data_IF_978938404852
#
_entry.id   IF_978938404852
#
_cell.length_a   1.000
_cell.length_b   1.000
_cell.length_c   1.000
_cell.angle_alpha   90.00
_cell.angle_beta   90.00
_cell.angle_gamma   90.00
#
_symmetry.space_group_name_H-M   'P 1'
#
loop_
_entity.id
_entity.type
_entity.pdbx_description
1 polymer ?
#
# COMPACT_ATOMS: atom_id res chain seq x y z
N UNK A 1 -1.40 32.94 -45.02
CA UNK A 1 -2.18 31.98 -45.33
C UNK A 1 -1.73 30.93 -44.18
N UNK A 2 -2.39 30.36 -43.59
CA UNK A 2 -2.94 30.11 -42.51
C UNK A 2 -1.92 28.43 -42.89
N UNK A 3 -0.77 27.78 -42.29
CA UNK A 3 -0.55 26.73 -42.25
C UNK A 3 -0.82 25.67 -41.01
N UNK A 4 -2.10 25.22 -40.68
CA UNK A 4 -2.53 24.74 -39.49
C UNK A 4 -1.66 23.64 -38.73
N UNK A 5 -0.56 23.61 -38.10
CA UNK A 5 -0.47 23.19 -36.86
C UNK A 5 -1.74 21.69 -36.55
N UNK A 6 -2.07 21.09 -36.96
CA UNK A 6 -2.82 19.82 -36.16
C UNK A 6 -1.79 19.52 -35.15
N UNK A 7 -1.77 20.20 -34.02
CA UNK A 7 -1.24 19.34 -32.67
C UNK A 7 -2.49 19.04 -31.84
N UNK A 8 -2.58 17.64 -32.79
CA UNK A 8 -3.28 16.55 -31.92
C UNK A 8 -2.57 16.59 -30.17
N UNK A 9 -3.26 16.42 -29.48
CA UNK A 9 -2.69 16.07 -28.22
C UNK A 9 -1.99 14.72 -28.43
N UNK A 10 -0.48 14.71 -28.06
CA UNK A 10 0.30 13.20 -28.11
C UNK A 10 -0.36 12.51 -26.96
N UNK A 11 -0.77 10.75 -27.65
CA UNK A 11 -1.92 10.47 -26.69
C UNK A 11 -1.04 9.62 -25.80
N UNK A 12 -1.68 9.27 -24.64
CA UNK A 12 -1.28 8.58 -23.66
C UNK A 12 -0.54 7.79 -23.33
N UNK A 13 0.86 8.13 -23.55
CA UNK A 13 1.93 6.99 -24.06
C UNK A 13 2.20 5.95 -22.94
N UNK A 14 2.10 5.94 -21.34
CA UNK A 14 2.40 5.91 -20.39
C UNK A 14 1.16 4.15 -19.91
N UNK A 15 0.31 5.11 -19.89
CA UNK A 15 -0.77 4.21 -19.39
C UNK A 15 -0.98 2.59 -20.11
N UNK A 16 -1.22 2.60 -21.40
CA UNK A 16 -1.54 1.47 -21.60
C UNK A 16 -0.15 0.15 -21.84
N UNK A 17 1.05 0.86 -21.76
CA UNK A 17 2.42 -0.02 -21.10
C UNK A 17 2.03 -0.31 -19.76
N UNK A 18 1.64 0.73 -18.68
CA UNK A 18 0.94 -0.13 -17.62
C UNK A 18 -0.40 -1.03 -17.20
N UNK A 19 -1.35 -1.02 -18.37
CA UNK A 19 -2.21 -1.77 -18.37
C UNK A 19 -1.52 -3.02 -18.94
N UNK A 20 -0.78 -2.97 -20.04
CA UNK A 20 -0.13 -4.06 -20.81
C UNK A 20 1.12 -5.23 -20.03
N UNK A 21 1.31 -4.27 -18.71
CA UNK A 21 2.11 -4.84 -17.59
C UNK A 21 1.67 -5.49 -16.58
N UNK A 22 0.76 -4.84 -15.93
CA UNK A 22 -0.21 -5.39 -15.00
C UNK A 22 -1.16 -6.56 -15.89
N UNK A 23 -1.33 -6.57 -17.09
CA UNK A 23 -1.91 -7.87 -17.69
C UNK A 23 -1.19 -9.19 -18.03
N UNK A 24 0.06 -9.07 -18.13
CA UNK A 24 1.39 -9.29 -18.53
C UNK A 24 1.70 -10.45 -17.07
N UNK A 25 1.84 -9.57 -15.92
CA UNK A 25 1.96 -10.08 -14.96
C UNK A 25 0.84 -11.40 -14.15
N UNK A 26 -0.13 -11.00 -14.47
CA UNK A 26 -1.63 -11.26 -13.65
C UNK A 26 -1.94 -12.93 -14.74
N UNK A 27 -1.64 -12.89 -16.10
CA UNK A 27 -1.35 -14.13 -17.17
C UNK A 27 -0.17 -14.59 -16.77
N UNK A 28 0.67 -14.65 -16.63
CA UNK A 28 2.07 -15.04 -15.74
C UNK A 28 1.25 -16.19 -15.09
N UNK A 29 0.72 -15.45 -13.64
CA UNK A 29 0.50 -16.12 -12.52
C UNK A 29 -0.83 -17.37 -12.55
N UNK A 30 -1.34 -16.64 -13.37
CA UNK A 30 -2.49 -17.34 -13.75
C UNK A 30 -1.95 -19.06 -14.69
N UNK A 31 -1.19 -18.31 -15.67
CA UNK A 31 -0.18 -19.37 -16.18
C UNK A 31 0.28 -20.14 -15.48
N UNK A 32 1.64 -19.78 -13.94
CA UNK A 32 1.73 -20.74 -13.23
C UNK A 32 0.96 -21.23 -12.33
N UNK A 33 -0.37 -21.09 -12.18
CA UNK A 33 -1.22 -21.45 -11.65
C UNK A 33 -1.77 -22.85 -12.56
N UNK A 34 -2.24 -22.43 -13.73
CA UNK A 34 -2.39 -23.59 -14.75
C UNK A 34 -1.06 -24.33 -14.38
N UNK A 35 -0.11 -24.63 -14.71
CA UNK A 35 1.03 -25.59 -14.38
C UNK A 35 1.34 -26.48 -12.71
N UNK A 36 0.82 -26.00 -12.10
CA UNK A 36 0.52 -26.25 -10.68
C UNK A 36 -0.54 -27.10 -10.50
N UNK A 37 -1.59 -26.81 -11.04
CA UNK A 37 -2.97 -27.16 -10.26
C UNK A 37 -3.91 -26.11 -9.29
N UNK A 38 -5.30 -26.51 -9.77
CA UNK A 38 -6.12 -26.19 -8.63
C UNK A 38 -5.69 -25.92 -7.06
N UNK A 39 -5.38 -27.45 -6.73
CA UNK A 39 -5.44 -27.42 -5.35
C UNK A 39 -4.35 -26.51 -4.67
N UNK A 40 -3.13 -26.42 -5.45
CA UNK A 40 -1.94 -25.64 -4.88
C UNK A 40 -2.57 -24.31 -4.99
N UNK A 41 -3.01 -23.74 -5.90
CA UNK A 41 -2.94 -22.28 -6.40
C UNK A 41 -4.07 -21.87 -5.53
N UNK A 42 -5.34 -22.95 -5.11
CA UNK A 42 -6.23 -22.53 -4.07
C UNK A 42 -5.80 -22.45 -2.94
N UNK A 43 -4.38 -23.25 -2.24
CA UNK A 43 -4.09 -22.98 -0.90
C UNK A 43 -3.16 -21.89 -0.68
N UNK A 44 -2.89 -21.84 -1.81
CA UNK A 44 -1.79 -20.44 -1.94
C UNK A 44 -2.95 -19.23 -1.37
N UNK A 45 -3.65 -19.25 -2.53
CA UNK A 45 -4.65 -17.93 -1.91
C UNK A 45 -5.40 -18.03 -1.11
N UNK A 46 -5.78 -19.10 -0.58
CA UNK A 46 -6.10 -19.14 0.94
C UNK A 46 -5.10 -18.77 2.15
N UNK A 47 -3.85 -19.44 2.04
CA UNK A 47 -3.03 -18.64 3.12
C UNK A 47 -2.71 -17.80 3.05
N UNK A 48 -2.45 -17.05 1.73
CA UNK A 48 -2.70 -15.39 1.66
C UNK A 48 -3.75 -14.90 2.40
N UNK A 49 -4.93 -15.29 2.42
CA UNK A 49 -6.24 -14.32 2.86
C UNK A 49 -6.03 -14.61 4.46
N UNK A 50 -5.40 -15.68 4.69
CA UNK A 50 -5.47 -16.03 5.93
C UNK A 50 -4.44 -14.99 6.86
N UNK A 51 -3.15 -15.24 5.87
CA UNK A 51 -1.89 -14.32 6.38
C UNK A 51 -2.66 -12.67 6.71
N UNK A 52 -3.38 -12.24 5.91
CA UNK A 52 -4.28 -10.80 5.76
C UNK A 52 -5.16 -10.49 6.61
N UNK A 53 -6.05 -11.72 7.00
CA UNK A 53 -6.95 -11.94 7.62
C UNK A 53 -6.02 -11.57 9.45
N UNK A 54 -4.89 -12.62 9.65
CA UNK A 54 -4.46 -13.01 10.85
C UNK A 54 -3.58 -11.52 11.24
N UNK A 55 -2.87 -10.56 10.18
CA UNK A 55 -2.16 -9.58 10.45
C UNK A 55 -3.18 -8.38 10.57
N UNK A 56 -4.19 -8.48 9.48
CA UNK A 56 -5.61 -7.05 9.96
C UNK A 56 -5.80 -7.38 11.24
N UNK A 57 -6.36 -8.39 11.96
CA UNK A 57 -6.85 -8.35 13.23
C UNK A 57 -6.16 -7.79 14.04
N UNK A 58 -4.07 -7.77 14.10
CA UNK A 58 -3.03 -7.85 15.10
C UNK A 58 -2.89 -7.02 14.70
N UNK A 59 -2.77 -5.55 13.93
CA UNK A 59 -2.02 -4.42 13.25
C UNK A 59 -1.91 -2.93 14.28
N UNK A 60 -3.08 -3.28 15.39
CA UNK A 60 -2.60 -2.43 16.49
C UNK A 60 -1.90 -2.92 17.58
N UNK A 61 -1.75 -4.25 17.61
CA UNK A 61 -0.33 -5.09 18.57
C UNK A 61 0.84 -4.42 17.55
N UNK A 62 0.88 -4.80 16.45
CA UNK A 62 2.53 -4.45 15.79
C UNK A 62 2.93 -3.12 15.76
N UNK A 63 1.63 -1.78 15.79
CA UNK A 63 1.98 -0.83 16.58
C UNK A 63 2.45 -0.50 17.76
N UNK A 64 1.60 -1.46 18.98
CA UNK A 64 2.23 -1.54 20.10
C UNK A 64 3.71 -1.93 20.17
N UNK A 65 4.10 -3.17 19.73
CA UNK A 65 4.78 -3.51 19.74
C UNK A 65 6.10 -3.03 18.93
N UNK A 66 6.09 -1.83 17.93
CA UNK A 66 7.06 -1.41 17.29
C UNK A 66 7.25 0.29 18.37
N UNK A 67 6.10 0.68 18.52
CA UNK A 67 6.47 1.61 20.01
C UNK A 67 7.34 1.47 20.91
N UNK A 68 6.95 0.22 21.69
CA UNK A 68 7.21 -0.61 22.88
C UNK A 68 8.99 -1.12 22.67
N UNK A 69 9.32 -1.27 21.51
CA UNK A 69 10.49 -2.03 20.91
C UNK A 69 11.65 -0.68 20.70
N UNK A 70 11.33 0.76 20.56
CA UNK A 70 11.68 1.66 19.99
C UNK A 70 11.76 1.74 18.15
N UNK A 71 11.27 1.13 17.84
CA UNK A 71 11.21 0.61 16.17
C UNK A 71 10.83 2.10 15.74
N UNK A 72 9.25 2.64 16.43
CA UNK A 72 8.55 3.86 15.74
C UNK A 72 9.39 5.40 15.62
N UNK A 73 10.64 5.56 16.95
CA UNK A 73 11.06 6.62 17.46
C UNK A 73 12.44 6.40 16.02
N UNK A 74 13.28 5.52 16.19
CA UNK A 74 13.95 5.64 14.80
C UNK A 74 14.19 5.04 13.56
N UNK A 75 12.99 4.94 13.23
CA UNK A 75 11.98 5.27 11.90
C UNK A 75 11.71 6.43 11.49
N UNK A 76 11.31 7.06 12.57
CA UNK A 76 10.86 9.04 12.65
C UNK A 76 12.30 9.38 12.76
N UNK A 77 13.00 9.37 13.52
CA UNK A 77 14.93 9.84 13.05
C UNK A 77 14.97 9.91 11.77
N UNK A 78 14.87 8.55 10.73
CA UNK A 78 15.18 8.45 9.90
C UNK A 78 14.45 9.11 8.26
N UNK A 79 13.35 9.37 8.59
CA UNK A 79 12.01 10.05 8.25
C UNK A 79 11.95 11.82 8.34
N UNK A 80 12.76 12.12 9.64
CA UNK A 80 12.86 13.92 9.31
C UNK A 80 13.22 14.70 8.79
N UNK A 81 14.65 14.12 8.11
CA UNK A 81 14.59 14.56 6.99
C UNK A 81 13.61 14.77 5.54
N UNK A 82 13.15 14.23 5.32
CA UNK A 82 11.91 14.18 4.31
C UNK A 82 10.51 15.00 5.10
N UNK A 83 9.86 14.44 6.00
CA UNK A 83 9.61 15.35 7.11
C UNK A 83 9.66 16.87 6.83
N UNK A 84 10.98 17.15 7.41
CA UNK A 84 11.16 18.56 7.06
C UNK A 84 11.11 19.29 6.03
N UNK A 85 11.94 18.65 4.77
CA UNK A 85 11.63 19.21 3.65
C UNK A 85 10.51 19.61 3.17
N UNK A 86 9.39 18.90 3.61
CA UNK A 86 7.52 19.10 3.17
C UNK A 86 7.20 20.79 3.91
N UNK A 87 8.16 20.92 5.06
CA UNK A 87 8.15 22.40 5.78
C UNK A 87 8.96 23.61 5.38
N UNK A 88 8.06 24.71 5.51
CA UNK A 88 8.78 25.67 5.59
C UNK A 88 9.79 25.60 6.64
N UNK A 89 11.37 25.97 6.72
CA UNK A 89 11.96 25.80 7.74
C UNK A 89 11.95 26.26 9.68
N UNK A 90 10.98 27.05 9.23
CA UNK A 90 10.83 27.80 10.74
C UNK A 90 9.55 27.07 11.12
N UNK A 91 9.17 26.50 10.37
CA UNK A 91 7.49 25.76 10.72
C UNK A 91 8.16 24.21 11.50
N UNK A 92 9.54 23.38 10.46
CA UNK A 92 9.93 22.26 10.69
C UNK A 92 10.28 22.45 12.34
N UNK A 93 11.21 23.35 12.92
CA UNK A 93 12.23 23.72 13.68
C UNK A 93 11.27 24.09 15.29
N UNK A 94 9.91 24.56 14.60
CA UNK A 94 8.99 25.34 15.72
C UNK A 94 8.46 24.16 16.72
N UNK A 95 8.22 24.35 17.94
CA UNK A 95 7.99 23.83 19.23
C UNK A 95 6.35 23.58 18.64
N UNK A 96 5.89 22.31 18.92
CA UNK A 96 4.38 21.92 18.69
C UNK A 96 3.52 22.84 19.24
N UNK A 97 2.76 23.53 18.75
CA UNK A 97 1.67 24.96 19.29
C UNK A 97 0.50 24.73 17.79
N UNK A 98 -0.55 24.68 18.34
CA UNK A 98 -1.93 24.40 17.46
C UNK A 98 -1.60 25.46 16.02
N UNK A 99 -0.95 26.80 16.25
CA UNK A 99 -1.10 27.59 14.72
C UNK A 99 0.07 26.99 13.95
N UNK A 100 1.11 26.42 14.63
CA UNK A 100 1.97 25.90 13.57
C UNK A 100 1.55 24.45 13.07
N UNK A 101 0.56 23.78 14.04
CA UNK A 101 0.00 22.53 13.28
C UNK A 101 -1.07 22.71 12.21
N UNK A 102 -1.83 24.05 12.60
CA UNK A 102 -2.49 23.99 11.17
C UNK A 102 -2.06 24.71 10.73
N UNK A 103 -0.44 25.27 10.36
CA UNK A 103 -0.13 25.13 9.27
C UNK A 103 0.28 23.91 8.42
N UNK A 104 0.65 23.03 9.09
CA UNK A 104 1.33 21.75 8.58
C UNK A 104 0.24 20.98 8.06
N UNK A 105 -1.18 21.13 8.98
CA UNK A 105 -2.52 20.86 7.88
C UNK A 105 -2.63 21.21 6.65
N UNK A 106 -2.53 22.77 6.42
CA UNK A 106 -2.50 23.63 5.19
C UNK A 106 -1.34 22.72 3.75
N UNK A 107 -0.20 22.55 4.66
CA UNK A 107 0.60 21.81 3.56
C UNK A 107 -0.01 20.21 3.09
N UNK A 108 -0.55 19.82 4.29
CA UNK A 108 -0.63 18.48 3.79
C UNK A 108 -1.98 18.49 2.90
N UNK A 109 -3.21 19.76 3.08
CA UNK A 109 -3.98 19.61 1.83
C UNK A 109 -3.93 19.84 1.02
N UNK A 110 -2.28 20.61 0.57
CA UNK A 110 -2.29 20.75 -0.98
C UNK A 110 -1.31 19.59 -1.57
N UNK A 111 -0.98 18.88 -0.81
CA UNK A 111 -0.36 18.02 -1.68
C UNK A 111 -0.90 16.70 -2.20
N UNK A 112 -0.83 15.97 -3.61
CA UNK A 112 -1.41 15.22 -4.09
C UNK A 112 -1.64 14.00 -3.57
N UNK A 113 -2.05 14.21 -2.39
CA UNK A 113 -2.92 12.64 -1.74
C UNK A 113 -4.47 12.37 -2.21
N UNK A 114 -4.49 11.30 -1.60
CA UNK A 114 -5.59 10.89 -1.70
C UNK A 114 -7.09 11.54 -0.73
N UNK A 115 -7.95 11.74 -0.82
CA UNK A 115 -8.53 12.88 0.57
C UNK A 115 -9.01 11.72 1.60
N UNK A 116 -9.48 10.62 1.44
CA UNK A 116 -9.24 9.60 2.80
C UNK A 116 -7.53 9.82 3.10
N UNK A 117 -6.65 9.49 2.61
CA UNK A 117 -5.14 9.52 3.53
C UNK A 117 -5.59 10.74 4.15
N UNK A 118 -5.50 11.89 3.25
CA UNK A 118 -5.10 13.48 3.95
C UNK A 118 -5.58 13.27 4.89
N UNK A 119 -7.16 12.94 5.60
CA UNK A 119 -7.82 12.96 6.32
C UNK A 119 -7.15 12.15 8.03
N UNK A 120 -7.10 10.85 7.28
CA UNK A 120 -6.79 9.46 8.12
C UNK A 120 -5.12 10.52 8.60
N UNK A 121 -4.17 11.30 8.13
CA UNK A 121 -2.80 11.69 8.70
C UNK A 121 -3.30 13.11 9.34
N UNK A 122 -4.14 13.68 8.73
CA UNK A 122 -4.26 14.89 9.62
C UNK A 122 -4.84 14.70 11.21
N UNK A 123 -5.44 13.43 11.11
CA UNK A 123 -6.51 12.96 12.56
C UNK A 123 -5.37 12.70 13.51
N UNK A 124 -4.18 12.06 12.57
CA UNK A 124 -3.13 11.32 12.98
C UNK A 124 -2.15 12.55 13.95
N UNK A 125 -2.23 13.82 13.14
CA UNK A 125 -1.29 14.67 13.50
C UNK A 125 -2.00 15.09 14.53
N UNK A 126 -3.39 15.74 14.82
CA UNK A 126 -4.02 16.33 15.94
C UNK A 126 -3.75 15.67 17.12
N UNK A 127 -3.83 14.25 16.89
CA UNK A 127 -3.71 12.99 18.07
C UNK A 127 -2.36 13.31 18.44
N UNK A 128 -1.37 12.85 17.62
CA UNK A 128 -0.11 12.93 18.02
C UNK A 128 0.19 14.63 19.05
N UNK A 129 -0.37 15.77 18.43
CA UNK A 129 -0.35 16.94 18.95
C UNK A 129 -0.78 16.83 20.26
N UNK A 130 -1.71 16.42 20.53
CA UNK A 130 -2.46 16.48 22.33
C UNK A 130 -1.52 15.71 22.40
N UNK A 131 -0.54 15.01 22.27
CA UNK A 131 0.32 14.45 23.37
C UNK A 131 1.79 14.55 23.36
N UNK A 132 2.22 15.55 22.63
CA UNK A 132 3.18 16.07 22.52
C UNK A 132 3.67 16.94 23.71
N UNK A 133 4.88 16.75 23.79
CA UNK A 133 5.79 17.06 24.79
C UNK A 133 5.79 18.52 24.86
N UNK A 134 6.57 19.48 25.77
CA UNK A 134 6.82 20.76 25.06
C UNK A 134 8.41 21.14 24.64
N UNK A 135 8.99 20.24 24.54
CA UNK A 135 10.14 20.17 23.32
C UNK A 135 10.17 19.28 22.27
N UNK A 136 8.98 18.87 21.80
CA UNK A 136 8.77 18.01 20.19
C UNK A 136 8.78 19.24 19.62
N UNK A 137 9.36 19.22 18.46
CA UNK A 137 9.36 20.08 17.42
C UNK A 137 8.24 19.46 16.39
N UNK A 138 7.78 20.61 15.56
CA UNK A 138 6.68 20.37 14.61
C UNK A 138 7.38 19.07 13.59
N UNK A 139 8.63 18.95 13.16
CA UNK A 139 9.15 18.22 12.40
C UNK A 139 8.90 16.72 12.77
N UNK A 140 9.62 16.45 14.04
CA UNK A 140 9.71 15.40 14.94
C UNK A 140 8.27 14.61 15.32
N UNK A 141 7.24 15.12 15.32
CA UNK A 141 6.04 15.27 15.49
C UNK A 141 5.22 14.48 13.97
N UNK A 142 5.24 15.20 12.62
CA UNK A 142 5.48 14.82 11.76
C UNK A 142 6.26 13.73 11.07
N UNK A 143 7.29 13.78 11.15
CA UNK A 143 8.11 12.40 11.11
C UNK A 143 7.58 10.95 12.15
N UNK A 144 6.97 11.28 13.25
CA UNK A 144 6.59 10.66 13.88
C UNK A 144 4.82 9.59 13.67
N UNK A 145 4.27 10.58 13.25
CA UNK A 145 2.97 10.28 12.60
C UNK A 145 3.27 9.21 10.69
N UNK A 146 4.43 9.89 10.51
CA UNK A 146 4.47 9.18 8.96
C UNK A 146 5.25 8.15 9.47
N UNK A 147 6.24 7.84 10.35
CA UNK A 147 6.60 6.48 10.88
C UNK A 147 5.39 5.46 11.39
N UNK A 148 4.15 6.02 12.15
CA UNK A 148 3.57 5.36 12.21
C UNK A 148 2.32 4.70 11.50
N UNK A 149 2.69 6.13 10.44
CA UNK A 149 1.51 5.24 8.70
C UNK A 149 1.94 4.50 8.18
N UNK A 150 3.86 4.24 8.16
CA UNK A 150 4.47 3.22 7.67
C UNK A 150 4.75 1.93 8.06
N UNK A 151 4.31 2.21 9.15
CA UNK A 151 4.43 0.89 9.88
C UNK A 151 2.55 0.04 9.76
N UNK A 152 1.83 0.87 9.55
CA UNK A 152 0.34 0.43 9.80
C UNK A 152 0.44 -0.27 8.43
N UNK A 153 1.00 0.58 7.18
CA UNK A 153 0.67 0.12 6.02
C UNK A 153 2.16 -1.55 5.86
N UNK A 154 3.38 -1.28 6.24
CA UNK A 154 3.88 -2.71 6.27
C UNK A 154 2.92 -3.37 6.83
N UNK A 155 2.04 -3.46 7.92
CA UNK A 155 1.33 -4.30 8.74
C UNK A 155 0.66 -4.70 8.22
N UNK A 156 -0.17 -3.93 7.09
CA UNK A 156 -1.45 -4.20 6.12
C UNK A 156 -1.79 -5.07 5.16
N UNK A 157 -0.17 -4.03 4.49
CA UNK A 157 -0.03 -4.75 3.44
C UNK A 157 1.50 -5.34 2.74
N UNK A 158 2.47 -5.36 3.66
CA UNK A 158 3.65 -5.31 3.34
C UNK A 158 3.86 -7.26 3.89
N UNK A 159 3.39 -7.58 5.40
CA UNK A 159 3.26 -8.20 6.04
C UNK A 159 2.28 -9.49 5.61
N UNK A 160 1.08 -9.27 4.72
CA UNK A 160 0.36 -10.47 4.59
C UNK A 160 1.38 -10.60 3.00
N UNK A 161 1.67 -9.90 2.29
CA UNK A 161 2.13 -10.26 1.20
C UNK A 161 3.23 -10.71 0.67
N UNK A 162 4.05 -10.81 2.18
CA UNK A 162 5.59 -11.55 2.56
C UNK A 162 4.94 -12.88 3.41
N UNK A 163 4.09 -13.05 4.04
CA UNK A 163 3.59 -13.96 4.36
C UNK A 163 2.75 -14.97 3.51
N UNK A 164 2.44 -14.72 2.70
CA UNK A 164 1.22 -15.30 1.41
C UNK A 164 2.42 -15.72 0.59
N UNK A 165 3.53 -15.61 0.07
CA UNK A 165 4.95 -15.74 -0.82
C UNK A 165 5.54 -16.67 -0.05
N UNK A 166 5.77 -16.68 1.26
CA UNK A 166 6.56 -17.80 2.10
C UNK A 166 5.49 -18.74 1.49
N UNK A 167 4.26 -19.38 2.37
CA UNK A 167 3.27 -19.96 2.62
C UNK A 167 3.05 -20.46 1.08
N UNK A 168 3.05 -19.29 0.02
CA UNK A 168 3.15 -20.12 -1.19
C UNK A 168 4.31 -20.61 -1.43
N UNK A 169 5.00 -20.22 -1.30
CA UNK A 169 6.60 -21.27 -1.09
C UNK A 169 6.76 -22.40 -1.02
N UNK A 170 6.08 -22.48 0.48
CA UNK A 170 5.74 -23.73 0.82
C UNK A 170 4.95 -24.71 0.78
N UNK A 171 3.35 -24.37 0.24
CA UNK A 171 2.84 -24.98 -0.65
C UNK A 171 3.24 -25.68 -1.75
N UNK A 172 4.06 -24.73 -2.50
CA UNK A 172 5.02 -25.07 -3.89
C UNK A 172 5.54 -26.69 -3.48
N UNK A 173 6.72 -26.43 -2.43
CA UNK A 173 7.40 -27.53 -2.09
C UNK A 173 6.45 -28.85 -1.20
N UNK A 174 5.33 -28.34 -1.02
CA UNK A 174 4.44 -29.83 -0.12
C UNK A 174 4.08 -30.42 -1.22
N UNK A 175 3.85 -29.38 -2.41
CA UNK A 175 2.66 -30.14 -3.73
C UNK A 175 3.51 -30.39 -4.72
N UNK A 176 4.71 -30.35 -4.30
CA UNK A 176 5.61 -31.20 -5.47
C UNK A 176 6.07 -33.16 -4.61
N UNK A 177 5.22 -32.97 -3.53
CA UNK A 177 5.41 -34.15 -2.56
C UNK A 177 4.25 -34.87 -3.11
N UNK A 178 3.25 -34.74 -3.59
CA UNK A 178 1.72 -35.26 -4.05
C UNK A 178 1.86 -35.64 -5.25
N UNK A 179 1.63 -36.89 -5.33
CA UNK A 179 1.34 -37.88 -7.03
C UNK A 179 -0.21 -36.94 -7.43
N UNK A 180 0.17 -36.26 -8.16
CA UNK A 180 -1.54 -35.88 -8.87
C UNK A 180 -2.11 -37.13 -9.61
N UNK A 181 -3.21 -37.71 -8.96
CA UNK A 181 -4.33 -38.93 -8.97
C UNK A 181 -5.39 -37.68 -9.86
N UNK A 182 -5.46 -37.78 -11.11
CA UNK A 182 -6.76 -38.01 -12.17
C UNK A 182 -7.43 -37.04 -12.38
N UNK A 183 -7.72 -35.86 -12.36
CA UNK A 183 -8.78 -34.73 -12.15
C UNK A 183 -7.59 -33.34 -13.12
N UNK A 184 -6.94 -33.89 -14.07
CA UNK A 184 -6.13 -32.86 -15.04
C UNK A 184 -6.58 -31.69 -15.30
N UNK A 185 -7.78 -31.76 -15.90
CA UNK A 185 -8.31 -30.67 -17.07
C UNK A 185 -9.01 -29.47 -15.79
N UNK A 186 -9.90 -29.98 -15.30
CA UNK A 186 -10.45 -29.24 -13.98
C UNK A 186 -9.60 -28.50 -13.10
N UNK A 187 -8.37 -29.17 -12.52
CA UNK A 187 -7.72 -28.98 -11.37
C UNK A 187 -7.22 -27.98 -11.90
N UNK A 188 -6.24 -27.90 -13.35
CA UNK A 188 -5.76 -26.88 -14.10
C UNK A 188 -6.62 -25.46 -14.33
N UNK A 189 -7.81 -25.61 -14.69
CA UNK A 189 -8.41 -24.55 -14.99
C UNK A 189 -9.04 -23.77 -13.83
N UNK A 190 -9.05 -24.57 -12.40
CA UNK A 190 -9.09 -24.18 -10.80
C UNK A 190 -7.41 -23.31 -10.76
N UNK A 191 -6.64 -23.88 -11.25
CA UNK A 191 -4.86 -23.49 -11.49
C UNK A 191 -5.06 -21.89 -11.91
N UNK A 192 -5.56 -21.75 -12.92
CA UNK A 192 -5.28 -20.50 -13.46
C UNK A 192 -6.61 -19.46 -12.99
N UNK A 193 -7.39 -19.81 -12.51
CA UNK A 193 -8.23 -18.92 -12.11
C UNK A 193 -7.97 -18.32 -10.74
N UNK A 194 -7.45 -19.19 -9.62
CA UNK A 194 -6.36 -19.30 -8.17
C UNK A 194 -5.54 -18.23 -8.80
N UNK A 195 -4.68 -18.39 -9.75
CA UNK A 195 -3.05 -18.37 -10.09
C UNK A 195 -3.44 -16.96 -10.39
N UNK A 196 -4.44 -16.28 -11.15
CA UNK A 196 -5.13 -15.12 -11.81
C UNK A 196 -5.25 -14.16 -10.94
N UNK A 197 -6.09 -14.75 -9.60
CA UNK A 197 -6.76 -14.11 -8.65
C UNK A 197 -5.51 -13.66 -7.55
N UNK A 198 -4.77 -14.61 -7.56
CA UNK A 198 -3.12 -14.19 -6.15
C UNK A 198 -2.65 -13.26 -7.01
N UNK A 199 -2.36 -13.61 -8.40
CA UNK A 199 -1.51 -12.36 -8.69
C UNK A 199 -2.14 -10.64 -9.25
N UNK A 200 -3.47 -10.74 -9.18
CA UNK A 200 -4.12 -9.44 -9.03
C UNK A 200 -4.32 -9.11 -7.53
N UNK A 201 -4.29 -10.24 -6.66
CA UNK A 201 -4.17 -9.29 -5.14
C UNK A 201 -2.56 -8.62 -4.69
N UNK A 202 -1.80 -9.49 -5.22
CA UNK A 202 -0.74 -9.35 -5.34
C UNK A 202 -0.29 -8.04 -5.97
N UNK A 203 -0.42 -7.73 -7.36
CA UNK A 203 -0.57 -6.37 -7.38
C UNK A 203 -1.51 -5.15 -7.13
N UNK A 204 -3.01 -5.90 -6.51
CA UNK A 204 -3.62 -4.59 -5.94
C UNK A 204 -2.91 -4.13 -4.47
N UNK A 205 -2.30 -4.86 -3.79
CA UNK A 205 -1.22 -4.71 -2.66
C UNK A 205 -0.52 -3.93 -3.01
N UNK A 206 0.56 -4.31 -4.10
CA UNK A 206 1.90 -3.38 -4.18
C UNK A 206 1.48 -2.10 -4.61
N UNK A 207 0.14 -1.67 -5.58
CA UNK A 207 -0.15 -0.69 -6.05
C UNK A 207 -0.99 -0.06 -5.00
N UNK A 208 -1.58 -0.25 -3.72
CA UNK A 208 -1.78 0.05 -2.78
C UNK A 208 -0.76 0.78 -1.70
N UNK A 209 0.47 -0.47 -1.54
CA UNK A 209 1.58 0.14 -0.82
C UNK A 209 2.48 1.27 -1.08
N UNK A 210 2.72 1.13 -2.92
CA UNK A 210 3.32 2.19 -3.66
C UNK A 210 2.63 3.75 -3.86
N UNK A 211 1.26 3.67 -3.76
CA UNK A 211 0.43 4.83 -3.62
C UNK A 211 -0.20 5.72 -2.30
N UNK A 212 0.42 4.90 -1.32
CA UNK A 212 0.71 5.10 0.28
C UNK A 212 2.49 5.30 0.49
N UNK A 213 3.17 4.94 -0.07
CA UNK A 213 4.76 5.20 -0.16
C UNK A 213 4.96 6.50 -0.76
N UNK A 214 4.60 6.51 -2.13
CA UNK A 214 4.94 7.92 -2.84
C UNK A 214 4.36 9.22 -2.38
N UNK A 215 2.81 9.07 -1.60
CA UNK A 215 2.68 10.59 -0.52
C UNK A 215 4.18 10.25 0.44
N UNK A 216 4.96 9.75 1.13
CA UNK A 216 6.30 9.77 1.61
C UNK A 216 7.51 10.27 1.34
N UNK A 217 7.22 10.49 0.14
CA UNK A 217 8.54 10.93 -0.78
C UNK A 217 8.78 11.75 -2.20
N UNK A 218 7.84 13.04 -2.04
CA UNK A 218 7.91 13.99 -3.28
C UNK A 218 9.34 13.96 -3.77
N UNK A 219 9.34 13.20 -5.64
CA UNK A 219 10.48 13.63 -5.95
C UNK A 219 10.92 11.89 -6.35
N UNK A 220 11.02 11.14 -5.60
CA UNK A 220 11.64 9.97 -5.58
C UNK A 220 10.69 9.02 -6.60
N UNK A 221 8.99 9.32 -6.80
CA UNK A 221 9.04 8.56 -8.01
C UNK A 221 8.57 9.72 -8.75
N UNK A 222 8.88 8.90 -10.13
CA UNK A 222 9.11 9.93 -11.46
C UNK A 222 7.25 10.41 -12.03
N UNK A 223 6.93 11.41 -11.88
CA UNK A 223 5.45 12.22 -12.00
C UNK A 223 4.89 11.55 -12.96
N UNK A 224 5.21 11.26 -14.20
CA UNK A 224 4.56 10.76 -15.57
C UNK A 224 4.61 8.92 -14.87
N UNK A 225 5.03 8.42 -14.10
CA UNK A 225 4.59 7.11 -13.45
C UNK A 225 2.85 7.39 -12.73
N UNK A 226 2.99 8.17 -11.88
CA UNK A 226 1.76 8.60 -11.27
C UNK A 226 0.76 8.75 -12.25
N UNK A 227 1.22 10.23 -13.07
CA UNK A 227 -0.05 9.59 -14.10
C UNK A 227 -0.49 9.14 -14.95
N UNK A 228 0.48 8.23 -15.01
CA UNK A 228 -0.14 6.76 -15.89
C UNK A 228 -0.75 6.04 -15.37
N UNK A 229 -0.61 5.56 -13.52
CA UNK A 229 -1.43 5.04 -13.10
C UNK A 229 -2.61 5.43 -12.66
N UNK A 230 -2.99 6.55 -12.48
CA UNK A 230 -3.95 7.83 -12.67
C UNK A 230 -4.79 7.33 -13.93
N UNK A 231 -4.35 7.03 -15.21
CA UNK A 231 -5.15 6.92 -16.61
C UNK A 231 -4.87 5.53 -16.74
N UNK A 232 -4.69 4.50 -15.99
CA UNK A 232 -4.74 2.92 -15.97
C UNK A 232 -5.99 2.70 -15.66
N UNK A 233 -6.79 1.85 -16.26
CA UNK A 233 -7.89 1.49 -16.32
C UNK A 233 -7.97 -0.08 -15.34
N UNK A 234 -6.96 -0.84 -15.06
CA UNK A 234 -6.32 -2.38 -14.64
C UNK A 234 -6.07 -1.50 -13.08
N UNK A 235 -5.28 -0.52 -13.33
CA UNK A 235 -4.78 -0.28 -12.32
C UNK A 235 -5.82 0.25 -10.94
N UNK A 236 -6.42 1.82 -11.51
CA UNK A 236 -8.13 2.15 -10.94
C UNK A 236 -9.04 0.75 -10.37
N UNK A 237 -9.21 -0.64 -11.22
CA UNK A 237 -9.85 -1.43 -11.12
C UNK A 237 -9.03 -2.44 -9.91
N UNK A 238 -7.63 -3.04 -9.86
CA UNK A 238 -6.88 -3.85 -9.16
C UNK A 238 -6.98 -2.55 -7.84
N UNK A 239 -7.06 -1.32 -8.02
CA UNK A 239 -7.10 -0.35 -6.46
C UNK A 239 -8.36 -1.17 -5.91
N UNK A 240 -9.61 -0.78 -6.41
CA UNK A 240 -10.56 -0.96 -6.12
C UNK A 240 -10.97 -2.30 -5.15
N UNK A 241 -10.79 -3.51 -5.82
CA UNK A 241 -10.71 -4.50 -5.66
C UNK A 241 -9.69 -4.97 -4.73
N UNK A 242 -8.62 -4.24 -4.50
CA UNK A 242 -7.94 -4.66 -3.17
C UNK A 242 -8.47 -3.65 -1.77
N UNK A 243 -8.90 -3.01 -1.66
CA UNK A 243 -9.30 -2.19 -1.18
C UNK A 243 -10.67 -2.53 -0.45
N UNK A 244 -11.37 -3.16 -1.48
CA UNK A 244 -12.78 -3.86 -1.30
C UNK A 244 -12.37 -4.92 -0.49
N UNK A 245 -11.32 -5.93 -1.08
CA UNK A 245 -10.87 -6.83 -0.35
C UNK A 245 -10.62 -7.11 0.91
N UNK A 246 -9.29 -6.03 1.20
CA UNK A 246 -9.03 -5.82 2.28
C UNK A 246 -9.72 -5.03 3.45
N UNK A 247 -10.72 -4.05 2.80
CA UNK A 247 -12.07 -3.62 3.89
C UNK A 247 -12.94 -5.10 4.68
N UNK A 248 -13.03 -6.09 3.57
CA UNK A 248 -13.89 -7.12 3.69
C UNK A 248 -13.31 -7.77 4.77
N UNK A 249 -11.40 -8.13 4.98
CA UNK A 249 -10.83 -9.26 5.25
C UNK A 249 -10.64 -8.36 6.99
N UNK A 250 -10.53 -6.81 7.00
CA UNK A 250 -10.67 -6.40 8.19
C UNK A 250 -11.77 -6.34 9.05
N UNK A 251 -12.89 -6.58 8.36
CA UNK A 251 -14.11 -6.99 9.31
C UNK A 251 -14.73 -5.50 9.90
N UNK A 252 -14.14 -3.96 9.45
CA UNK A 252 -14.45 -3.13 9.94
C UNK A 252 -13.55 -1.51 8.96
N UNK A 253 -14.42 -0.53 8.82
CA UNK A 253 -13.40 0.45 8.67
C UNK A 253 -12.20 0.49 9.43
N UNK A 254 -11.51 0.92 9.03
CA UNK A 254 -10.07 1.27 9.55
C UNK A 254 -10.63 2.07 11.10
N UNK A 255 -10.34 1.05 12.19
CA UNK A 255 -10.99 1.71 13.36
C UNK A 255 -10.09 3.13 13.50
N UNK A 256 -11.04 4.15 13.01
CA UNK A 256 -11.08 5.90 13.67
C UNK A 256 -10.24 5.56 15.15
N UNK A 257 -8.93 5.51 15.18
CA UNK A 257 -8.49 5.76 16.85
C UNK A 257 -9.10 6.59 17.20
N UNK A 258 -9.75 5.89 18.65
CA UNK A 258 -10.13 6.56 19.62
C UNK A 258 -11.60 6.69 20.12
N UNK A 259 -12.18 5.41 20.45
CA UNK A 259 -13.32 6.00 21.72
C UNK A 259 -12.46 5.20 22.65
N UNK A 260 -11.85 5.66 23.82
CA UNK A 260 -11.59 5.26 24.79
C UNK A 260 -10.98 6.48 25.90
#
# INVERSE_FOLDING_TARGET
>A
MVGGSTGGPAPGSGAWALDAGLAAMILIAAWQGWRRGGLVATAGLLSFAAAAWFVATRAAEVQAWAARTGLLPRLAEWLQPAAAAWLPPEVARAPVQPAYVLRVLHVLDAMPLPPAVRAEWADALREAARAAGGQTTVASLLATVLASAVIADVALYGLPLAGGLVLSAAARRLAGTMHHRGWGRWDRLLGVVAGGLEGALLLAGLLLLARQLAGLAPGWIDPAWWTGLEQSRLAAGLLVVGEGVWAALGGGALPATGTR
#
